data_IF_691073793217
#
_entry.id   IF_691073793217
#
_cell.length_a   1.000
_cell.length_b   1.000
_cell.length_c   1.000
_cell.angle_alpha   90.00
_cell.angle_beta   90.00
_cell.angle_gamma   90.00
#
_symmetry.space_group_name_H-M   'P 1'
#
loop_
_entity.id
_entity.type
_entity.pdbx_description
1 polymer ?
#
# COMPACT_ATOMS: atom_id res chain seq x y z
N UNK A 1 3.77 -23.47 -66.83
CA UNK A 1 3.25 -23.21 -65.81
C UNK A 1 3.87 -23.53 -64.85
N UNK A 2 4.02 -22.42 -63.95
CA UNK A 2 5.05 -22.27 -63.14
C UNK A 2 3.45 -22.34 -61.58
N UNK A 3 3.50 -23.06 -60.75
CA UNK A 3 2.45 -22.86 -59.61
C UNK A 3 3.27 -22.37 -58.56
N UNK A 4 2.26 -21.42 -57.72
CA UNK A 4 2.85 -20.95 -56.15
C UNK A 4 2.69 -21.39 -55.40
N UNK A 5 4.33 -21.64 -54.52
CA UNK A 5 3.77 -22.76 -53.40
C UNK A 5 3.14 -21.43 -52.04
N UNK A 6 2.63 -22.25 -51.11
CA UNK A 6 1.60 -21.70 -50.16
C UNK A 6 2.97 -20.96 -49.31
N UNK A 7 2.61 -19.72 -48.74
CA UNK A 7 3.26 -19.16 -47.71
C UNK A 7 2.41 -19.77 -46.70
N UNK A 8 2.67 -20.54 -45.85
CA UNK A 8 1.94 -20.79 -44.20
C UNK A 8 2.74 -19.44 -43.48
N UNK A 9 2.18 -18.44 -43.20
CA UNK A 9 1.85 -17.95 -41.46
C UNK A 9 2.11 -18.52 -40.73
N UNK A 10 2.87 -18.67 -39.77
CA UNK A 10 2.50 -19.51 -38.92
C UNK A 10 2.93 -18.35 -37.41
N UNK A 11 1.98 -18.12 -36.83
CA UNK A 11 1.17 -17.26 -36.10
C UNK A 11 1.90 -17.73 -34.38
N UNK A 12 2.89 -17.42 -34.31
CA UNK A 12 3.68 -17.82 -33.16
C UNK A 12 2.93 -17.37 -31.84
N UNK A 13 1.75 -17.49 -31.29
CA UNK A 13 1.32 -17.02 -29.84
C UNK A 13 1.39 -17.46 -28.49
N UNK A 14 2.44 -16.05 -28.43
CA UNK A 14 3.37 -16.32 -27.31
C UNK A 14 2.62 -16.10 -26.11
N UNK A 15 1.92 -17.27 -25.57
CA UNK A 15 1.52 -17.06 -24.02
C UNK A 15 2.36 -16.77 -23.02
N UNK A 16 2.15 -15.70 -22.82
CA UNK A 16 2.80 -14.94 -21.83
C UNK A 16 2.26 -15.37 -20.32
N UNK A 17 3.23 -16.64 -19.97
CA UNK A 17 2.82 -16.91 -18.66
C UNK A 17 3.16 -16.47 -17.81
N UNK A 18 2.72 -15.35 -16.73
CA UNK A 18 2.69 -14.41 -16.11
C UNK A 18 2.92 -15.27 -14.63
N UNK A 19 3.99 -15.95 -14.43
CA UNK A 19 4.23 -16.43 -13.46
C UNK A 19 3.57 -15.20 -11.83
N UNK A 20 2.43 -16.47 -11.53
CA UNK A 20 1.85 -16.23 -9.79
C UNK A 20 3.17 -16.26 -9.32
N UNK A 21 3.72 -15.28 -8.67
CA UNK A 21 4.38 -15.41 -7.66
C UNK A 21 3.74 -15.54 -5.90
N UNK A 22 3.68 -17.12 -5.38
CA UNK A 22 3.20 -17.37 -4.04
C UNK A 22 3.18 -16.41 -3.17
N UNK A 23 1.81 -15.69 -2.59
CA UNK A 23 1.46 -14.89 -1.38
C UNK A 23 2.41 -15.16 -0.97
N UNK A 24 3.75 -14.90 0.19
CA UNK A 24 3.79 -14.83 1.37
C UNK A 24 2.78 -14.67 2.38
N UNK A 25 2.46 -16.04 2.92
CA UNK A 25 1.80 -16.27 4.15
C UNK A 25 2.31 -16.20 5.58
N UNK A 26 3.41 -15.71 5.76
CA UNK A 26 4.62 -16.46 7.09
C UNK A 26 4.35 -15.11 7.57
N UNK A 27 4.24 -13.99 6.49
CA UNK A 27 3.84 -12.51 7.51
C UNK A 27 3.22 -12.18 7.07
N UNK A 28 2.15 -11.79 7.98
CA UNK A 28 0.62 -11.48 7.72
C UNK A 28 0.83 -10.42 8.57
N UNK A 29 -0.80 -9.08 8.35
CA UNK A 29 -0.47 -8.09 8.76
C UNK A 29 -2.25 -7.52 8.52
N UNK A 30 -2.79 -7.82 9.72
CA UNK A 30 -4.39 -7.42 10.27
C UNK A 30 -4.58 -6.07 10.87
N UNK A 31 -5.40 -5.44 10.23
CA UNK A 31 -5.50 -3.85 10.30
C UNK A 31 -7.14 -3.76 11.02
N UNK A 32 -7.36 -3.69 12.42
CA UNK A 32 -8.63 -3.24 12.64
C UNK A 32 -8.99 -2.00 12.42
N UNK A 33 -9.93 -1.34 11.73
CA UNK A 33 -10.41 -0.72 11.88
C UNK A 33 -11.22 0.17 13.13
N UNK A 34 -11.95 -0.70 13.79
CA UNK A 34 -12.75 -0.18 14.80
C UNK A 34 -11.87 0.03 15.87
N UNK A 35 -10.30 -1.06 15.44
CA UNK A 35 -9.94 -0.39 16.99
C UNK A 35 -8.26 0.73 16.86
N UNK A 36 -8.05 0.72 15.40
CA UNK A 36 -7.23 1.73 14.72
C UNK A 36 -5.89 1.09 15.40
N UNK A 37 -5.55 -0.14 14.86
CA UNK A 37 -4.72 -1.30 15.21
C UNK A 37 -4.17 -1.98 14.06
N UNK A 38 -2.75 -1.94 14.01
CA UNK A 38 -2.52 -3.10 12.75
C UNK A 38 -1.50 -4.10 13.78
N UNK A 39 -1.85 -5.72 13.75
CA UNK A 39 -1.03 -6.38 14.06
C UNK A 39 0.11 -6.82 13.26
N UNK A 40 0.82 -7.33 13.56
CA UNK A 40 1.95 -8.30 12.83
C UNK A 40 2.00 -9.84 13.79
N UNK A 41 1.39 -10.31 12.31
CA UNK A 41 1.63 -11.74 12.42
C UNK A 41 2.94 -12.54 11.69
N UNK A 42 3.79 -13.55 12.49
CA UNK A 42 4.67 -14.38 11.94
C UNK A 42 4.44 -15.87 12.00
N UNK A 43 4.10 -16.45 11.07
CA UNK A 43 4.04 -17.93 11.44
C UNK A 43 2.42 -18.12 12.19
N UNK A 44 1.48 -17.41 11.98
CA UNK A 44 0.12 -17.01 12.86
C UNK A 44 0.24 -16.57 14.26
N UNK A 45 1.44 -16.32 14.80
CA UNK A 45 2.13 -15.33 16.25
C UNK A 45 1.63 -14.25 16.22
N UNK A 46 1.76 -13.70 17.24
CA UNK A 46 1.49 -12.51 17.12
C UNK A 46 3.06 -12.01 17.15
N UNK A 47 3.55 -11.16 16.48
CA UNK A 47 4.57 -10.39 16.93
C UNK A 47 4.64 -9.10 17.40
N UNK A 48 4.01 -8.41 16.92
CA UNK A 48 3.76 -6.75 17.43
C UNK A 48 2.13 -6.36 16.69
N UNK A 49 1.61 -5.04 17.71
CA UNK A 49 0.72 -4.17 17.75
C UNK A 49 1.15 -2.84 17.16
N UNK A 50 0.80 -2.07 16.71
CA UNK A 50 0.84 -0.81 16.68
C UNK A 50 -0.43 -0.15 16.25
N UNK A 51 -0.67 1.09 16.73
CA UNK A 51 -1.64 2.08 16.88
C UNK A 51 -1.90 2.67 15.36
N UNK A 52 -2.97 2.70 14.81
CA UNK A 52 -2.67 3.72 13.32
C UNK A 52 -3.80 4.42 12.93
N UNK A 53 -4.07 5.35 12.23
CA UNK A 53 -5.13 5.73 11.50
C UNK A 53 -5.83 5.54 10.11
N UNK A 54 -6.91 5.12 9.75
CA UNK A 54 -7.07 5.04 8.99
C UNK A 54 -8.11 6.18 8.49
N UNK A 55 -8.91 6.10 7.18
CA UNK A 55 -9.38 7.29 6.77
C UNK A 55 -10.87 7.71 7.58
N UNK A 56 -10.73 9.17 7.94
CA UNK A 56 -11.53 9.86 8.55
C UNK A 56 -13.26 9.58 7.59
N UNK A 57 -13.35 9.43 5.85
CA UNK A 57 -14.26 9.64 5.26
C UNK A 57 -14.80 7.77 5.13
N UNK A 58 -14.49 7.24 5.80
CA UNK A 58 -15.12 5.68 6.36
C UNK A 58 -14.12 4.58 5.34
N UNK A 59 -14.81 3.84 4.95
CA UNK A 59 -14.27 2.40 4.31
C UNK A 59 -14.92 2.54 2.94
N UNK A 60 -14.63 2.03 1.93
CA UNK A 60 -14.61 1.71 0.56
C UNK A 60 -13.42 2.02 -0.46
N UNK A 61 -13.58 1.47 -1.63
CA UNK A 61 -12.30 1.38 -2.94
C UNK A 61 -12.61 2.38 -4.12
N UNK A 62 -13.92 3.17 -3.89
CA UNK A 62 -14.64 3.86 -5.20
C UNK A 62 -13.69 4.98 -5.01
N UNK A 63 -12.94 5.28 -6.85
CA UNK A 63 -12.36 6.95 -7.20
C UNK A 63 -13.30 8.13 -6.65
N UNK A 64 -12.66 9.05 -6.09
CA UNK A 64 -12.64 10.08 -6.11
C UNK A 64 -13.63 10.23 -4.09
N UNK A 65 -13.01 8.37 -3.69
CA UNK A 65 -13.44 8.66 -2.36
C UNK A 65 -12.40 8.67 -1.74
N UNK A 66 -12.41 9.36 -0.41
CA UNK A 66 -11.01 9.22 0.56
C UNK A 66 -10.85 8.20 1.45
N UNK A 67 -11.52 7.17 1.24
CA UNK A 67 -11.95 5.72 1.96
C UNK A 67 -10.74 5.15 2.18
N UNK A 68 -10.81 3.94 3.17
CA UNK A 68 -9.72 3.21 3.54
C UNK A 68 -10.41 1.92 3.00
N UNK A 69 -9.94 0.94 2.00
CA UNK A 69 -10.38 -0.12 1.39
C UNK A 69 -10.64 -0.70 2.36
N UNK A 70 -11.09 -2.29 2.41
CA UNK A 70 -11.47 -3.35 3.32
C UNK A 70 -10.89 -5.04 2.31
N UNK A 71 -11.04 -5.91 3.01
CA UNK A 71 -10.80 -7.19 2.60
C UNK A 71 -9.12 -7.76 2.83
N UNK A 72 -8.53 -8.43 1.53
CA UNK A 72 -7.63 -8.66 1.60
C UNK A 72 -6.68 -8.02 0.64
N UNK A 73 -5.57 -7.35 0.83
CA UNK A 73 -4.82 -7.02 0.30
C UNK A 73 -3.50 -7.67 0.33
N UNK A 74 -2.33 -6.98 -0.73
CA UNK A 74 -0.95 -7.16 -0.94
C UNK A 74 -0.11 -6.16 -0.55
N UNK A 75 1.45 -6.61 0.12
CA UNK A 75 2.06 -5.41 -0.53
C UNK A 75 2.88 -5.49 -1.28
N UNK A 76 2.66 -4.84 -2.93
CA UNK A 76 3.10 -4.47 -4.17
C UNK A 76 4.41 -4.16 -3.75
N UNK A 77 4.66 -2.94 -3.38
CA UNK A 77 6.14 -2.05 -3.14
C UNK A 77 6.56 -1.90 -1.58
N UNK A 78 7.80 -1.49 -1.51
CA UNK A 78 8.20 -1.06 0.03
C UNK A 78 9.10 -0.02 -0.90
N UNK A 79 8.92 1.15 0.52
CA UNK A 79 9.96 2.70 -0.08
C UNK A 79 10.27 2.56 0.66
N UNK A 80 11.41 3.27 1.23
CA UNK A 80 12.05 4.19 2.53
C UNK A 80 12.79 3.23 2.72
N UNK A 81 13.41 2.05 2.80
CA UNK A 81 14.53 1.43 3.30
C UNK A 81 15.89 2.49 3.85
N UNK A 82 16.68 2.84 4.74
CA UNK A 82 17.38 3.42 5.44
C UNK A 82 17.26 5.13 5.03
N UNK A 83 15.82 5.23 5.13
CA UNK A 83 15.28 6.56 5.05
C UNK A 83 15.18 7.52 6.68
N UNK A 84 15.29 8.17 7.19
CA UNK A 84 15.71 8.88 7.78
C UNK A 84 13.93 9.14 8.60
N UNK A 85 14.17 8.74 10.20
CA UNK A 85 12.93 8.99 10.73
C UNK A 85 12.15 10.23 10.50
N UNK A 86 10.88 10.38 10.09
CA UNK A 86 10.46 11.80 9.61
C UNK A 86 10.90 11.96 8.37
N UNK A 87 11.47 11.36 7.41
CA UNK A 87 11.84 11.70 6.16
C UNK A 87 10.84 12.18 4.83
N UNK A 88 10.92 12.85 4.79
CA UNK A 88 9.61 13.46 3.49
C UNK A 88 9.43 13.09 2.27
N UNK A 89 8.42 12.26 1.62
CA UNK A 89 8.08 11.67 0.36
C UNK A 89 7.45 12.60 -0.22
N UNK A 90 7.46 13.05 -1.66
CA UNK A 90 6.51 13.77 -2.45
C UNK A 90 7.10 13.04 -3.75
N UNK A 91 6.00 12.44 -4.26
CA UNK A 91 5.55 11.37 -5.23
C UNK A 91 6.43 10.36 -5.49
N UNK A 92 6.48 9.68 -4.15
CA UNK A 92 7.25 8.21 -3.67
C UNK A 92 8.85 8.52 -4.11
N UNK A 93 9.34 10.19 -3.95
CA UNK A 93 10.88 9.93 -3.94
C UNK A 93 10.93 11.14 -2.42
N UNK A 94 12.11 10.77 -2.10
CA UNK A 94 12.82 10.86 -0.90
C UNK A 94 13.21 12.85 -1.46
N UNK A 95 12.82 13.33 -0.24
CA UNK A 95 12.64 15.26 -0.48
C UNK A 95 14.13 15.60 0.22
N UNK A 96 14.91 14.95 0.65
CA UNK A 96 15.88 15.35 1.97
C UNK A 96 15.14 16.13 2.90
N UNK A 97 13.65 16.49 2.96
CA UNK A 97 13.28 17.11 4.19
C UNK A 97 13.14 16.06 5.16
N UNK A 98 13.22 16.40 6.75
CA UNK A 98 13.10 15.48 7.86
C UNK A 98 12.26 16.43 8.75
N UNK A 99 10.98 15.55 9.22
CA UNK A 99 9.91 16.42 9.80
C UNK A 99 9.92 16.04 11.07
N UNK A 100 9.95 16.67 12.15
CA UNK A 100 9.70 15.88 13.70
C UNK A 100 8.14 15.75 13.91
N UNK A 101 7.96 14.77 14.37
CA UNK A 101 6.30 14.50 14.95
C UNK A 101 5.90 16.08 15.53
N UNK A 102 4.84 15.62 14.90
CA UNK A 102 3.45 16.97 15.16
C UNK A 102 4.10 18.13 14.74
N UNK A 103 5.70 18.35 13.96
CA UNK A 103 5.48 19.91 13.25
C UNK A 103 4.56 20.09 12.82
N UNK A 104 4.29 21.78 12.50
CA UNK A 104 3.15 22.58 12.28
C UNK A 104 3.18 22.55 10.89
N UNK A 105 2.22 22.77 10.08
CA UNK A 105 2.12 22.93 8.73
C UNK A 105 1.19 21.67 8.50
N UNK A 106 2.14 21.21 7.11
CA UNK A 106 1.22 20.31 5.95
C UNK A 106 1.82 18.90 6.56
N UNK A 107 0.60 17.56 5.83
CA UNK A 107 0.64 16.38 6.19
C UNK A 107 1.17 15.75 5.14
N UNK A 108 2.68 15.86 4.59
CA UNK A 108 3.69 14.62 3.81
C UNK A 108 3.36 13.58 4.60
N UNK A 109 3.73 12.67 3.27
CA UNK A 109 3.65 11.12 3.58
C UNK A 109 5.36 11.07 4.15
N UNK A 110 5.58 10.87 5.42
CA UNK A 110 6.88 10.44 6.16
C UNK A 110 7.76 8.97 6.17
N UNK A 111 9.04 8.62 6.37
CA UNK A 111 9.31 7.33 6.86
C UNK A 111 9.49 6.32 5.81
N UNK A 112 8.29 6.31 5.60
CA UNK A 112 7.98 4.41 4.56
C UNK A 112 6.76 4.88 3.98
N UNK A 113 7.13 3.92 2.47
CA UNK A 113 5.70 3.83 1.77
C UNK A 113 5.56 2.00 1.89
N UNK A 114 4.51 1.49 2.50
CA UNK A 114 3.98 0.68 2.06
C UNK A 114 3.02 0.27 1.10
N UNK A 115 3.49 0.33 -0.27
CA UNK A 115 1.86 0.10 -1.24
C UNK A 115 0.89 -1.21 -1.47
N UNK A 116 -0.18 -0.60 -1.17
CA UNK A 116 -0.87 -1.54 -1.44
C UNK A 116 -1.55 -2.59 -2.69
N UNK A 117 -2.04 -3.35 -3.00
CA UNK A 117 -2.53 -4.02 -3.88
C UNK A 117 -4.06 -4.65 -3.78
N UNK A 118 -4.84 -4.77 -3.95
CA UNK A 118 -6.74 -5.07 -3.67
C UNK A 118 -6.18 -6.26 -4.68
N UNK A 119 -6.82 -7.36 -3.93
CA UNK A 119 -6.62 -9.15 -3.86
C UNK A 119 -8.39 -9.46 -4.47
N UNK A 120 -9.30 -8.70 -4.39
CA UNK A 120 -10.45 -8.72 -4.04
C UNK A 120 -11.27 -7.43 -4.99
N UNK A 121 -12.36 -8.06 -5.82
CA UNK A 121 -13.23 -6.86 -6.22
C UNK A 121 -13.25 -5.93 -5.75
N UNK A 122 -13.81 -5.72 -4.77
CA UNK A 122 -14.45 -4.64 -3.95
C UNK A 122 -13.35 -3.61 -3.43
N UNK A 123 -11.82 -3.77 -3.79
CA UNK A 123 -10.90 -3.47 -3.40
C UNK A 123 -9.69 -3.35 -4.85
N UNK A 124 -10.27 -3.58 -5.55
CA UNK A 124 -9.47 -3.32 -7.37
C UNK A 124 -8.75 -2.22 -7.64
N UNK A 125 -8.74 -0.99 -7.00
CA UNK A 125 -8.59 0.60 -7.05
C UNK A 125 -7.34 0.77 -5.94
N UNK A 126 -7.13 -0.18 -5.07
CA UNK A 126 -6.16 0.41 -3.79
C UNK A 126 -5.20 0.77 -4.08
N UNK A 127 -3.98 -0.07 -5.38
CA UNK A 127 -2.79 0.52 -5.40
C UNK A 127 -3.09 1.71 -6.71
N UNK A 128 -3.96 2.20 -7.62
CA UNK A 128 -4.31 3.12 -8.38
C UNK A 128 -4.48 4.08 -7.56
N UNK A 129 -5.23 3.77 -6.63
CA UNK A 129 -5.60 5.35 -5.26
C UNK A 129 -4.07 5.30 -4.74
N UNK A 130 -3.24 4.45 -5.17
CA UNK A 130 -2.12 4.59 -4.11
C UNK A 130 -2.43 4.83 -2.39
N UNK A 131 -3.47 3.37 -1.70
CA UNK A 131 -3.34 3.08 -0.62
C UNK A 131 -2.32 2.69 0.22
N UNK A 132 -1.86 3.75 1.01
CA UNK A 132 -0.06 2.98 1.64
C UNK A 132 -0.31 2.62 2.91
N UNK A 133 0.28 1.83 3.69
CA UNK A 133 1.00 1.99 5.38
C UNK A 133 1.88 2.97 4.92
N UNK A 134 2.22 4.09 5.70
CA UNK A 134 3.37 5.33 6.00
C UNK A 134 3.32 5.63 7.22
N UNK A 135 4.59 6.32 7.47
CA UNK A 135 4.48 7.59 8.73
C UNK A 135 3.62 9.04 8.24
N UNK A 136 3.47 9.67 9.27
CA UNK A 136 3.06 11.09 9.36
C UNK A 136 3.71 11.75 10.48
N UNK A 137 3.39 13.00 9.98
CA UNK A 137 3.86 13.86 11.34
C UNK A 137 2.57 14.37 12.17
N UNK A 138 1.47 13.90 11.72
CA UNK A 138 0.52 14.00 12.59
C UNK A 138 0.21 13.03 13.60
N UNK A 139 1.29 12.56 14.42
CA UNK A 139 1.52 11.47 15.32
C UNK A 139 0.24 11.61 16.22
N UNK A 140 0.07 12.86 16.92
CA UNK A 140 -1.24 12.99 17.45
C UNK A 140 -2.98 12.44 17.28
N UNK A 141 -3.05 11.95 16.19
CA UNK A 141 -3.83 11.97 15.77
C UNK A 141 -4.08 10.29 15.36
N UNK A 142 -2.89 9.92 15.87
CA UNK A 142 -2.94 8.41 15.69
C UNK A 142 -3.49 7.74 16.61
N UNK A 143 -4.58 6.88 16.45
CA UNK A 143 -5.41 5.83 17.00
C UNK A 143 -6.99 6.36 16.95
N UNK A 144 -7.25 7.18 15.88
CA UNK A 144 -8.33 7.55 15.33
C UNK A 144 -8.49 7.40 14.00
N UNK A 145 -9.84 7.25 13.29
CA UNK A 145 -9.49 8.01 11.92
C UNK A 145 -8.63 9.10 11.67
N UNK A 146 -8.34 9.57 10.79
CA UNK A 146 -7.54 10.69 10.32
C UNK A 146 -6.97 11.00 9.32
N UNK A 147 -7.06 9.93 8.28
CA UNK A 147 -6.37 9.73 7.01
C UNK A 147 -7.34 10.14 5.82
N UNK A 148 -6.59 10.25 4.60
CA UNK A 148 -7.62 10.64 3.52
C UNK A 148 -7.62 9.23 2.65
N UNK A 149 -7.20 7.99 3.03
CA UNK A 149 -7.74 6.70 2.45
C UNK A 149 -6.42 5.74 3.03
N UNK A 150 -5.21 6.66 2.94
CA UNK A 150 -3.96 5.37 3.44
C UNK A 150 -4.39 5.48 5.13
N UNK A 151 -3.25 4.37 5.55
CA UNK A 151 -3.40 3.84 7.10
C UNK A 151 -2.33 4.28 7.75
N UNK A 152 -2.51 5.42 8.04
CA UNK A 152 -1.13 6.21 8.94
C UNK A 152 -0.44 5.62 9.99
N UNK A 153 0.73 5.36 10.37
CA UNK A 153 1.34 4.93 11.34
C UNK A 153 2.67 6.06 12.17
N UNK A 154 3.11 6.01 13.41
CA UNK A 154 4.00 6.86 13.55
C UNK A 154 4.80 6.43 12.85
N UNK A 155 6.18 7.25 13.01
CA UNK A 155 7.32 7.17 12.17
C UNK A 155 8.68 6.30 12.90
N UNK A 156 8.16 5.86 14.36
CA UNK A 156 9.05 4.95 15.08
C UNK A 156 8.23 3.65 15.18
#
# INVERSE_FOLDING_TARGET
MLRPLPVILSIISATSVFAIAPLDTSNQLIISVRDQKLMLLRNGSKVAMYPVSTSMFGLGDAWGRMTTPLGYLAVEKKIGDNVPVGGVFHNRRLTGEVLQPNAPGRDPITTRIIWLRGLETQNAHAFQRCIYIHGTPEEKKIGRPASYGCIRMKSK
#
